data_IF_035104703939
#
_entry.id   IF_035104703939
#
_cell.length_a   1.000
_cell.length_b   1.000
_cell.length_c   1.000
_cell.angle_alpha   90.00
_cell.angle_beta   90.00
_cell.angle_gamma   90.00
#
_symmetry.space_group_name_H-M   'P 1'
#
loop_
_entity.id
_entity.type
_entity.pdbx_description
1 polymer ?
#
# COMPACT_ATOMS: atom_id res chain seq x y z
N UNK A 1 -21.72 78.56 -28.12
CA UNK A 1 -23.41 78.59 -28.10
C UNK A 1 -23.48 77.62 -26.61
N UNK A 2 -23.64 78.57 -25.18
CA UNK A 2 -23.85 77.87 -24.75
C UNK A 2 -25.46 77.78 -24.10
N UNK A 3 -25.86 76.93 -23.95
CA UNK A 3 -27.40 76.82 -22.90
C UNK A 3 -27.28 76.24 -21.82
N UNK A 4 -27.80 77.21 -20.63
CA UNK A 4 -28.00 76.31 -19.39
C UNK A 4 -29.63 76.30 -19.22
N UNK A 5 -29.48 75.10 -18.55
CA UNK A 5 -31.06 75.11 -17.70
C UNK A 5 -30.62 74.22 -16.67
N UNK A 6 -31.13 75.08 -15.36
CA UNK A 6 -30.91 74.59 -14.19
C UNK A 6 -29.52 74.62 -13.62
N UNK A 7 -28.49 75.54 -13.13
CA UNK A 7 -27.80 75.17 -11.91
C UNK A 7 -26.83 74.39 -11.72
N UNK A 8 -26.49 73.30 -12.18
CA UNK A 8 -25.31 72.54 -12.60
C UNK A 8 -24.49 72.70 -13.68
N UNK A 9 -23.42 73.36 -13.69
CA UNK A 9 -22.50 73.07 -14.63
C UNK A 9 -22.12 71.97 -15.21
N UNK A 10 -22.74 71.35 -16.09
CA UNK A 10 -22.70 70.58 -16.82
C UNK A 10 -21.22 70.79 -17.65
N UNK A 11 -20.58 70.18 -16.50
CA UNK A 11 -18.81 70.38 -17.42
C UNK A 11 -19.31 69.34 -19.01
N UNK A 12 -19.51 69.21 -20.17
CA UNK A 12 -19.50 68.60 -21.19
C UNK A 12 -17.79 68.11 -21.27
N UNK A 13 -17.60 67.44 -20.36
CA UNK A 13 -16.54 66.32 -20.85
C UNK A 13 -16.24 65.85 -21.78
N UNK A 14 -15.15 65.98 -22.71
CA UNK A 14 -14.90 65.84 -23.83
C UNK A 14 -14.91 64.99 -24.15
N UNK A 15 -15.21 64.10 -25.31
CA UNK A 15 -15.35 62.01 -25.49
C UNK A 15 -13.90 62.03 -25.44
N UNK A 16 -12.93 62.46 -24.83
CA UNK A 16 -11.79 61.81 -24.81
C UNK A 16 -11.67 61.62 -23.49
N UNK A 17 -12.02 62.36 -22.20
CA UNK A 17 -11.89 62.36 -20.96
C UNK A 17 -12.90 61.08 -20.14
N UNK A 18 -13.91 60.84 -21.21
CA UNK A 18 -15.00 59.51 -21.07
C UNK A 18 -13.65 58.62 -21.26
N UNK A 19 -13.46 58.27 -22.30
CA UNK A 19 -12.41 57.62 -23.32
C UNK A 19 -11.29 56.96 -22.03
N UNK A 20 -10.64 57.96 -21.78
CA UNK A 20 -9.75 57.80 -20.58
C UNK A 20 -10.29 56.97 -19.02
N UNK A 21 -11.53 57.28 -18.95
CA UNK A 21 -12.01 56.48 -17.19
C UNK A 21 -12.34 55.64 -17.34
N UNK A 22 -13.17 54.72 -19.23
CA UNK A 22 -13.57 53.77 -19.44
C UNK A 22 -12.54 52.95 -19.56
N UNK A 23 -11.02 53.16 -20.18
CA UNK A 23 -9.98 52.88 -20.22
C UNK A 23 -9.10 52.39 -18.68
N UNK A 24 -9.23 52.94 -17.94
CA UNK A 24 -8.91 52.88 -16.10
C UNK A 24 -9.82 51.94 -15.80
N UNK A 25 -11.29 51.99 -15.97
CA UNK A 25 -11.73 50.90 -15.28
C UNK A 25 -11.75 49.79 -15.72
N UNK A 26 -11.14 49.42 -17.16
CA UNK A 26 -11.02 48.40 -17.76
C UNK A 26 -9.54 47.94 -17.47
N UNK A 27 -8.65 48.69 -16.99
CA UNK A 27 -7.58 48.32 -16.38
C UNK A 27 -7.14 48.03 -14.98
N UNK A 28 -8.59 48.38 -13.85
CA UNK A 28 -8.49 48.10 -13.05
C UNK A 28 -9.60 46.74 -12.83
N UNK A 29 -10.41 46.36 -13.84
CA UNK A 29 -11.04 44.68 -13.88
C UNK A 29 -9.97 43.64 -14.58
N UNK A 30 -8.73 44.02 -15.30
CA UNK A 30 -8.10 43.03 -15.97
C UNK A 30 -7.06 42.90 -14.91
N UNK A 31 -6.62 43.85 -13.21
CA UNK A 31 -6.11 43.68 -12.04
C UNK A 31 -6.42 42.37 -11.84
N UNK A 32 -8.47 43.05 -11.29
CA UNK A 32 -8.84 42.16 -10.03
C UNK A 32 -9.07 40.93 -11.07
N UNK A 33 -9.62 40.40 -12.02
CA UNK A 33 -9.39 39.14 -12.94
C UNK A 33 -7.66 38.59 -12.49
N UNK A 34 -7.12 39.68 -12.64
CA UNK A 34 -5.36 38.35 -12.56
C UNK A 34 -5.46 38.01 -10.92
N UNK A 35 -5.46 39.05 -10.20
CA UNK A 35 -5.67 38.68 -8.82
C UNK A 35 -6.25 37.54 -8.82
N UNK A 36 -7.88 37.45 -9.19
CA UNK A 36 -8.59 36.16 -8.29
C UNK A 36 -8.09 34.89 -9.56
N UNK A 37 -7.29 34.96 -10.51
CA UNK A 37 -6.94 33.86 -11.22
C UNK A 37 -5.57 33.60 -10.26
N UNK A 38 -5.10 34.23 -9.98
CA UNK A 38 -3.59 34.18 -8.99
C UNK A 38 -4.22 33.28 -7.78
N UNK A 39 -5.08 34.23 -7.31
CA UNK A 39 -5.68 33.59 -5.71
C UNK A 39 -6.42 31.89 -5.75
N UNK A 40 -7.15 31.79 -7.01
CA UNK A 40 -7.73 30.59 -7.60
C UNK A 40 -6.78 29.34 -7.64
N UNK A 41 -5.21 30.18 -8.45
CA UNK A 41 -4.31 28.78 -8.96
C UNK A 41 -3.96 28.67 -7.68
N UNK A 42 -3.36 29.39 -6.65
CA UNK A 42 -2.51 29.29 -5.20
C UNK A 42 -3.92 28.07 -4.58
N UNK A 43 -5.18 28.03 -4.51
CA UNK A 43 -6.14 27.64 -3.69
C UNK A 43 -5.78 26.18 -4.57
N UNK A 44 -6.10 25.99 -5.63
CA UNK A 44 -5.70 24.47 -6.80
C UNK A 44 -4.47 24.04 -6.02
N UNK A 45 -2.99 24.41 -6.00
CA UNK A 45 -1.92 24.13 -5.87
C UNK A 45 -2.15 23.57 -4.08
N UNK A 46 -2.94 24.53 -3.36
CA UNK A 46 -2.80 24.11 -1.43
C UNK A 46 -4.04 22.92 -1.59
N UNK A 47 -4.82 22.60 -2.43
CA UNK A 47 -5.88 21.53 -2.56
C UNK A 47 -4.79 20.52 -3.33
N UNK A 48 -4.21 20.37 -4.22
CA UNK A 48 -3.25 19.43 -4.50
C UNK A 48 -2.52 18.39 -3.74
N UNK A 49 -1.96 19.30 -2.91
CA UNK A 49 -0.85 19.30 -1.81
C UNK A 49 -1.50 18.60 -0.95
N UNK A 50 -2.40 19.04 -0.50
CA UNK A 50 -3.31 18.32 0.95
C UNK A 50 -3.62 17.20 0.28
N UNK A 51 -3.84 16.70 -0.78
CA UNK A 51 -4.35 15.15 -1.72
C UNK A 51 -3.07 14.86 -1.37
N UNK A 52 -2.16 15.54 -1.96
CA UNK A 52 -0.91 13.83 -1.99
C UNK A 52 -0.29 13.95 -0.83
N UNK A 53 -0.69 15.00 0.24
CA UNK A 53 -0.25 14.83 1.75
C UNK A 53 -1.29 13.24 2.07
N UNK A 54 -2.82 13.50 1.94
CA UNK A 54 -3.55 12.82 2.09
C UNK A 54 -3.50 11.02 1.60
N UNK A 55 -2.78 10.85 0.44
CA UNK A 55 -2.74 10.28 -0.50
C UNK A 55 -1.44 9.12 0.46
N UNK A 56 -0.52 9.89 0.67
CA UNK A 56 0.73 9.18 1.12
C UNK A 56 0.59 9.64 2.90
N UNK A 57 -0.57 9.38 3.50
CA UNK A 57 -1.18 8.86 4.76
C UNK A 57 -1.98 7.91 4.80
N UNK A 58 -2.38 7.63 3.62
CA UNK A 58 -3.57 6.20 3.27
C UNK A 58 -2.03 5.50 3.79
N UNK A 59 -2.82 3.92 4.41
CA UNK A 59 -2.16 2.94 4.79
C UNK A 59 -2.00 2.13 3.75
N UNK A 60 -0.40 1.56 3.16
CA UNK A 60 -0.71 0.74 1.92
C UNK A 60 -0.64 -0.67 2.28
N UNK A 61 -1.21 -1.48 0.92
CA UNK A 61 -2.12 -2.58 1.55
C UNK A 61 -0.57 -3.53 1.93
N UNK A 62 -0.99 -4.52 2.81
CA UNK A 62 -0.32 -5.61 3.10
C UNK A 62 -0.68 -6.81 2.55
N UNK A 63 0.67 -7.71 1.94
CA UNK A 63 0.29 -8.96 1.21
C UNK A 63 1.12 -9.60 2.01
N UNK A 64 0.48 -10.52 2.86
CA UNK A 64 1.61 -12.12 3.50
C UNK A 64 1.08 -13.06 2.81
N UNK A 65 1.90 -13.76 2.17
CA UNK A 65 1.97 -15.41 1.45
C UNK A 65 2.76 -16.07 2.73
N UNK A 66 1.81 -17.03 2.60
CA UNK A 66 2.63 -18.06 3.51
C UNK A 66 3.72 -18.65 2.34
N UNK A 67 4.37 -19.83 3.35
CA UNK A 67 5.85 -20.38 2.69
C UNK A 67 5.34 -22.11 2.07
N UNK A 68 5.49 -22.82 2.93
CA UNK A 68 5.06 -24.23 2.51
C UNK A 68 3.56 -24.93 2.41
N UNK A 69 3.76 -25.01 0.92
CA UNK A 69 2.48 -25.15 -0.40
C UNK A 69 1.96 -23.73 -0.54
N UNK A 70 2.85 -22.82 -0.65
CA UNK A 70 2.22 -21.46 -1.67
C UNK A 70 3.36 -21.19 -1.96
N UNK A 71 4.33 -20.68 -1.93
CA UNK A 71 5.53 -20.42 -2.35
C UNK A 71 6.74 -21.75 -2.86
N UNK A 72 6.74 -22.48 -1.63
CA UNK A 72 7.27 -23.71 -1.77
C UNK A 72 6.80 -25.05 -1.85
N UNK A 73 7.37 -26.12 -2.00
CA UNK A 73 6.74 -27.04 -2.14
C UNK A 73 6.61 -27.56 -0.62
N UNK A 74 5.92 -28.91 -0.19
CA UNK A 74 6.13 -29.14 1.35
C UNK A 74 6.11 -30.90 1.10
N UNK A 75 6.91 -31.19 1.54
CA UNK A 75 7.33 -32.83 1.29
C UNK A 75 6.63 -33.61 2.47
N UNK A 76 5.64 -32.90 3.09
CA UNK A 76 5.24 -34.06 4.25
C UNK A 76 4.28 -34.85 3.92
N UNK A 77 3.31 -34.19 2.93
CA UNK A 77 2.18 -35.20 2.13
C UNK A 77 2.63 -36.39 1.29
N UNK A 78 3.78 -36.21 0.78
CA UNK A 78 4.30 -37.52 -0.67
C UNK A 78 5.36 -38.26 -0.13
N UNK A 79 6.09 -36.90 0.04
CA UNK A 79 7.57 -37.92 0.73
C UNK A 79 7.68 -38.42 2.06
N UNK A 80 7.59 -37.70 2.89
CA UNK A 80 7.40 -38.14 4.26
C UNK A 80 6.65 -39.84 4.43
N UNK A 81 5.31 -39.64 4.07
CA UNK A 81 4.34 -41.30 4.06
C UNK A 81 5.64 -42.05 3.28
N UNK A 82 5.61 -41.75 1.54
CA UNK A 82 6.38 -42.77 0.97
C UNK A 82 8.03 -43.29 1.30
N UNK A 83 8.17 -42.60 2.53
CA UNK A 83 9.88 -43.02 2.61
C UNK A 83 9.86 -43.97 3.91
N UNK A 84 8.66 -43.82 5.57
CA UNK A 84 8.35 -44.50 5.82
C UNK A 84 7.20 -45.79 5.39
N UNK A 85 6.84 -45.95 4.32
CA UNK A 85 6.20 -47.10 3.80
C UNK A 85 4.75 -46.90 4.37
N UNK A 86 4.16 -45.49 4.53
CA UNK A 86 2.95 -45.44 5.30
C UNK A 86 1.67 -44.85 4.12
N UNK A 87 0.60 -45.02 4.81
CA UNK A 87 -0.34 -44.11 4.44
C UNK A 87 -0.36 -42.51 5.06
N UNK A 88 -0.43 -41.44 4.11
CA UNK A 88 -0.71 -40.13 5.40
C UNK A 88 -1.33 -40.01 6.36
N UNK A 89 -2.56 -41.45 6.34
CA UNK A 89 -3.76 -41.32 7.67
C UNK A 89 -3.01 -41.81 8.63
N UNK A 90 -2.11 -43.18 8.42
CA UNK A 90 -1.37 -43.79 9.72
C UNK A 90 -0.40 -43.20 10.09
N UNK A 91 0.39 -42.06 8.96
CA UNK A 91 2.01 -41.25 9.67
C UNK A 91 1.19 -40.41 10.61
N UNK A 92 -0.24 -39.92 10.26
CA UNK A 92 -0.82 -38.81 11.31
C UNK A 92 -0.82 -39.23 12.93
N UNK A 93 -0.97 -40.82 12.86
CA UNK A 93 -1.82 -41.40 13.91
C UNK A 93 -0.46 -41.96 14.69
N UNK A 94 0.87 -41.97 13.87
CA UNK A 94 1.83 -42.70 14.62
C UNK A 94 2.62 -41.45 15.07
N UNK A 95 3.19 -40.76 14.47
CA UNK A 95 3.38 -39.38 14.87
C UNK A 95 3.50 -38.81 16.09
N UNK A 96 4.47 -38.13 16.78
CA UNK A 96 4.60 -37.32 17.88
C UNK A 96 3.17 -36.21 17.42
N UNK A 97 2.40 -36.02 18.35
CA UNK A 97 1.76 -34.44 18.06
C UNK A 97 2.45 -33.40 18.05
N UNK A 98 3.41 -33.34 19.31
CA UNK A 98 3.97 -31.78 19.40
C UNK A 98 5.29 -31.94 19.15
N UNK A 99 6.12 -32.80 18.25
CA UNK A 99 7.49 -32.96 18.27
C UNK A 99 7.35 -31.57 17.16
N UNK A 100 6.54 -31.86 16.51
CA UNK A 100 6.98 -30.53 15.20
C UNK A 100 6.68 -29.59 15.58
N UNK A 101 5.66 -29.27 16.50
CA UNK A 101 5.14 -27.45 17.05
C UNK A 101 6.61 -27.15 18.01
N UNK A 102 7.13 -28.48 18.94
CA UNK A 102 8.16 -27.79 19.75
C UNK A 102 9.65 -27.59 19.13
N UNK A 103 9.61 -28.41 17.76
CA UNK A 103 10.80 -27.84 16.84
C UNK A 103 10.82 -26.57 16.01
N UNK A 104 9.28 -26.17 15.20
CA UNK A 104 9.22 -24.87 14.81
C UNK A 104 9.16 -23.56 15.89
N UNK A 105 8.46 -23.64 16.86
CA UNK A 105 8.70 -22.81 18.11
C UNK A 105 10.24 -22.64 18.82
N UNK A 106 11.56 -23.39 18.14
CA UNK A 106 12.42 -23.14 18.63
C UNK A 106 12.99 -23.55 19.96
N UNK A 107 11.80 -24.92 20.07
CA UNK A 107 12.09 -25.56 21.90
C UNK A 107 12.71 -26.92 21.73
N UNK A 108 13.01 -27.46 20.85
CA UNK A 108 13.83 -28.48 20.58
C UNK A 108 14.57 -28.33 19.26
N UNK A 109 15.95 -29.12 19.27
CA UNK A 109 16.81 -29.63 17.83
C UNK A 109 15.98 -29.79 17.15
N UNK A 110 16.56 -30.41 15.98
CA UNK A 110 16.16 -30.99 14.57
C UNK A 110 16.59 -32.53 15.50
N UNK A 111 17.60 -32.86 15.91
CA UNK A 111 18.22 -34.31 16.14
C UNK A 111 17.09 -34.42 17.26
N UNK A 112 16.76 -33.85 18.26
CA UNK A 112 15.84 -34.35 19.45
C UNK A 112 14.11 -34.37 18.50
N UNK A 113 13.69 -33.26 17.67
CA UNK A 113 12.77 -33.79 16.62
C UNK A 113 12.71 -34.95 16.43
N UNK A 114 13.34 -35.50 15.54
CA UNK A 114 13.55 -36.80 14.55
C UNK A 114 13.47 -37.88 15.47
N UNK A 115 14.31 -37.67 17.07
CA UNK A 115 14.27 -38.80 17.78
C UNK A 115 12.79 -38.94 18.27
N UNK A 116 12.32 -38.02 18.56
CA UNK A 116 10.38 -37.86 19.12
C UNK A 116 9.50 -37.56 18.04
N UNK A 117 10.20 -38.18 16.56
CA UNK A 117 9.34 -38.03 15.24
C UNK A 117 8.10 -38.72 15.33
N UNK A 118 8.25 -40.20 16.10
CA UNK A 118 7.11 -41.55 16.07
C UNK A 118 6.53 -40.74 17.79
N UNK A 119 5.05 -41.47 18.14
CA UNK A 119 4.45 -41.11 19.62
C UNK A 119 5.38 -42.13 20.45
N UNK A 120 5.44 -43.24 19.90
CA UNK A 120 6.26 -44.88 20.60
C UNK A 120 7.61 -44.58 20.43
N UNK A 121 8.53 -44.08 20.12
CA UNK A 121 9.80 -43.68 19.88
C UNK A 121 10.65 -44.62 19.49
N UNK A 122 9.99 -45.24 18.61
CA UNK A 122 10.34 -46.33 17.12
C UNK A 122 11.38 -45.35 16.95
N UNK A 123 13.60 -46.36 16.30
CA UNK A 123 14.02 -45.87 16.01
C UNK A 123 13.65 -45.86 14.28
N UNK A 124 14.76 -45.21 13.78
CA UNK A 124 14.45 -44.81 11.77
C UNK A 124 15.48 -44.19 11.61
N UNK A 125 16.28 -44.43 10.34
CA UNK A 125 17.62 -43.81 9.82
C UNK A 125 17.09 -42.22 9.64
N UNK A 126 17.60 -41.52 10.74
CA UNK A 126 17.84 -40.09 10.49
C UNK A 126 18.49 -39.46 9.25
N UNK A 127 19.45 -39.98 9.05
CA UNK A 127 20.23 -39.53 7.94
C UNK A 127 19.46 -39.70 6.93
N UNK A 128 19.74 -40.50 6.44
CA UNK A 128 18.90 -41.43 5.08
C UNK A 128 17.53 -40.49 5.20
N UNK A 129 17.03 -40.12 6.24
CA UNK A 129 15.55 -39.45 5.99
C UNK A 129 15.68 -37.98 5.43
N UNK A 130 16.63 -37.49 6.17
CA UNK A 130 16.51 -36.05 6.11
C UNK A 130 17.35 -36.07 4.49
N UNK A 131 18.63 -36.91 4.22
CA UNK A 131 18.64 -36.97 2.43
C UNK A 131 17.94 -36.87 1.49
N UNK A 132 16.82 -38.16 1.88
CA UNK A 132 15.55 -38.28 0.96
C UNK A 132 15.08 -37.24 0.46
N UNK A 133 14.92 -36.30 2.10
CA UNK A 133 14.09 -35.04 1.59
C UNK A 133 14.63 -34.05 1.03
N UNK A 134 16.44 -34.07 0.83
CA UNK A 134 16.98 -32.70 0.50
C UNK A 134 17.31 -33.18 -0.97
N UNK A 135 17.60 -34.55 -1.49
CA UNK A 135 17.44 -35.21 -2.48
C UNK A 135 16.79 -34.67 -3.46
N UNK A 136 15.23 -34.32 -3.25
CA UNK A 136 13.95 -34.24 -4.19
C UNK A 136 13.84 -32.43 -5.02
N UNK A 137 14.36 -31.33 -4.31
CA UNK A 137 14.35 -30.04 -4.89
C UNK A 137 15.86 -30.12 -5.09
#
# INVERSE_FOLDING_TARGET
>A
NVVTKRGTVLCKMSNSETDDIDAEILAWKRVEKVLTEKARAEARARADQKAKAAAHKAPRPVLVWDVMNTICYDPFYVEVPSFFGMSLSDLYKAKDKNAWNMFELGKISEQEMLKNFFSDRREFDHCRFVDNIKSRY
#
